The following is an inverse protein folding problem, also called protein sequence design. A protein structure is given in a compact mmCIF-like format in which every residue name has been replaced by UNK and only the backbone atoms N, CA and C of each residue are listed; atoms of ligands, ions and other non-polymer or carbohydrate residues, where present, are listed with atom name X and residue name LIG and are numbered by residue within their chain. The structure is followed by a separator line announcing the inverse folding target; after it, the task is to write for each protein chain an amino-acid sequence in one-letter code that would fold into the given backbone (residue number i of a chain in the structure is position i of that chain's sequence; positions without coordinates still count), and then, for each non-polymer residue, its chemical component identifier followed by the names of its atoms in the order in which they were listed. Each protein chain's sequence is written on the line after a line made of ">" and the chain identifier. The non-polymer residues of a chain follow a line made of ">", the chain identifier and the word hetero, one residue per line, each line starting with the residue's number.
data_IF_991930545209
#
_entry.id   IF_991930545209
#
_cell.length_a   1.000
_cell.length_b   1.000
_cell.length_c   1.000
_cell.angle_alpha   90.00
_cell.angle_beta   90.00
_cell.angle_gamma   90.00
#
_symmetry.space_group_name_H-M   'P 1'
#
loop_
_entity.id
_entity.type
_entity.pdbx_description
1 polymer ?
#
# COMPACT_ATOMS: atom_id res chain seq x y z
N UNK A 1 -19.81 -24.39 -1.46
CA UNK A 1 -18.71 -23.34 -0.42
C UNK A 1 -18.38 -22.41 -1.41
N UNK A 2 -18.29 -20.97 -1.31
CA UNK A 2 -17.65 -20.01 -1.89
C UNK A 2 -16.88 -19.86 -1.64
N UNK A 3 -15.53 -20.21 -1.98
CA UNK A 3 -13.79 -19.89 -1.42
C UNK A 3 -14.54 -17.97 -1.30
N UNK A 4 -13.51 -17.85 -0.16
CA UNK A 4 -13.27 -16.49 0.34
C UNK A 4 -12.36 -16.22 -0.34
N UNK A 5 -12.88 -14.74 -1.09
CA UNK A 5 -11.98 -14.34 -2.25
C UNK A 5 -10.03 -14.09 -0.96
N UNK A 6 -9.04 -14.46 -1.51
CA UNK A 6 -7.88 -14.61 -1.29
C UNK A 6 -7.39 -12.91 0.16
N UNK A 7 -8.12 -12.24 -0.15
CA UNK A 7 -7.99 -10.68 0.38
C UNK A 7 -8.63 -10.82 1.69
N UNK A 8 -9.69 -11.94 1.72
CA UNK A 8 -10.58 -12.23 3.19
C UNK A 8 -10.17 -12.79 4.14
N UNK A 9 -9.12 -13.91 3.64
CA UNK A 9 -8.44 -14.88 4.57
C UNK A 9 -7.80 -14.11 4.85
N UNK A 10 -6.53 -13.44 4.22
CA UNK A 10 -5.50 -12.69 4.25
C UNK A 10 -5.90 -11.76 5.47
N UNK A 11 -7.03 -10.78 5.72
CA UNK A 11 -7.52 -9.95 6.63
C UNK A 11 -7.80 -10.36 7.99
N UNK A 12 -8.39 -11.45 7.72
CA UNK A 12 -8.73 -12.05 8.99
C UNK A 12 -7.66 -12.64 9.52
N UNK A 13 -6.59 -13.65 9.25
CA UNK A 13 -5.57 -14.37 9.62
C UNK A 13 -4.57 -12.61 10.16
N UNK A 14 -4.80 -11.95 9.80
CA UNK A 14 -3.89 -10.47 10.09
C UNK A 14 -4.38 -10.18 11.29
N UNK A 15 -5.95 -9.76 11.43
CA UNK A 15 -6.24 -9.34 12.42
C UNK A 15 -6.04 -10.07 13.84
N UNK A 16 -6.08 -11.32 13.08
CA UNK A 16 -5.59 -12.54 14.85
C UNK A 16 -4.53 -12.58 14.97
N UNK A 17 -3.22 -12.28 14.25
CA UNK A 17 -1.78 -13.15 14.08
C UNK A 17 -0.85 -11.82 13.76
N UNK A 18 -1.16 -11.05 13.48
CA UNK A 18 -0.36 -9.40 12.74
C UNK A 18 -0.01 -9.17 14.25
N UNK A 19 1.39 -8.54 14.30
CA UNK A 19 1.96 -7.72 15.47
C UNK A 19 1.25 -6.13 15.60
N UNK A 20 0.23 -5.92 16.23
CA UNK A 20 -1.07 -4.84 16.52
C UNK A 20 -0.10 -3.09 15.65
N UNK A 21 0.95 -3.05 16.35
CA UNK A 21 1.39 -2.12 15.56
C UNK A 21 1.75 -1.94 13.77
N UNK A 22 2.07 -3.08 13.72
CA UNK A 22 2.25 -3.29 11.99
C UNK A 22 0.33 -3.46 11.48
N UNK A 23 -0.54 -4.15 12.11
CA UNK A 23 -2.09 -4.13 11.18
C UNK A 23 -2.26 -2.58 11.15
N UNK A 24 -2.05 -1.77 12.91
CA UNK A 24 -2.58 -0.27 12.70
C UNK A 24 -1.80 0.77 11.79
N UNK A 25 -0.73 0.25 11.29
CA UNK A 25 -0.14 1.37 10.37
C UNK A 25 0.22 1.13 8.97
N UNK A 26 -0.53 -0.08 8.71
CA UNK A 26 -0.68 -0.96 7.36
C UNK A 26 -2.26 0.06 7.27
N UNK A 27 -3.08 0.02 8.12
CA UNK A 27 -4.26 0.17 8.28
C UNK A 27 -4.59 2.38 7.82
N UNK A 28 -3.03 2.72 8.42
CA UNK A 28 -3.38 4.01 8.06
C UNK A 28 -2.55 4.60 7.04
N UNK A 29 -1.86 3.71 6.27
CA UNK A 29 -1.64 4.10 5.42
C UNK A 29 -2.28 3.65 4.15
N UNK A 30 -2.98 2.56 4.14
CA UNK A 30 -3.85 2.37 3.42
C UNK A 30 -5.23 2.98 3.35
N UNK A 31 -5.45 3.79 4.43
CA UNK A 31 -6.50 4.97 4.32
C UNK A 31 -5.95 5.93 3.74
N UNK A 32 -4.75 6.60 3.63
CA UNK A 32 -4.43 7.44 3.50
C UNK A 32 -4.21 8.12 2.09
N UNK A 33 -4.01 6.49 1.66
CA UNK A 33 -4.15 6.58 -0.17
C UNK A 33 -5.16 6.20 -0.23
N UNK A 34 -6.35 6.15 0.32
CA UNK A 34 -7.62 5.80 0.05
C UNK A 34 -8.28 7.50 -0.36
N UNK A 35 -7.56 8.46 0.54
CA UNK A 35 -7.93 10.12 0.32
C UNK A 35 -7.01 10.40 -0.64
N UNK A 36 -7.47 11.30 -1.50
CA UNK A 36 -7.19 12.57 -1.98
C UNK A 36 -6.33 13.22 -1.76
N UNK A 37 -6.23 13.84 -0.23
CA UNK A 37 -5.00 14.57 0.24
C UNK A 37 -4.09 13.92 0.79
N UNK A 38 -3.83 12.33 0.81
CA UNK A 38 -2.80 11.08 1.34
C UNK A 38 -2.07 10.64 0.55
N UNK A 39 -3.58 10.93 -0.87
CA UNK A 39 -2.86 10.10 -2.52
C UNK A 39 -1.57 11.59 -2.60
N UNK A 40 -2.17 12.92 -2.37
CA UNK A 40 -1.26 14.34 -2.76
C UNK A 40 -0.08 14.04 -2.14
N UNK A 41 -0.19 14.06 -0.74
CA UNK A 41 1.24 13.72 0.26
C UNK A 41 2.26 13.24 -0.40
N UNK A 42 1.65 12.08 -0.63
CA UNK A 42 2.56 10.70 -1.21
C UNK A 42 3.06 10.98 -2.38
N UNK A 43 2.11 11.36 -3.34
CA UNK A 43 2.35 11.30 -4.80
C UNK A 43 2.65 12.61 -5.65
N UNK A 44 2.64 13.59 -4.73
CA UNK A 44 2.94 15.01 -5.07
C UNK A 44 2.32 15.21 -5.95
N UNK A 45 3.15 16.63 -7.28
CA UNK A 45 2.21 16.71 -8.13
C UNK A 45 1.90 15.59 -9.21
N UNK A 46 2.35 14.79 -9.25
CA UNK A 46 1.98 13.66 -10.07
C UNK A 46 0.47 12.84 -10.22
N UNK A 47 0.17 13.66 -9.13
CA UNK A 47 -1.49 13.10 -9.00
C UNK A 47 -2.15 14.15 -9.43
N UNK A 48 -1.85 15.69 -10.07
CA UNK A 48 -2.70 16.43 -10.63
C UNK A 48 -3.07 16.22 -12.01
N UNK A 49 -4.34 16.32 -12.08
CA UNK A 49 -5.03 16.26 -13.47
C UNK A 49 -5.69 17.77 -13.85
N UNK A 50 -5.97 17.86 -15.24
CA UNK A 50 -6.15 19.06 -16.03
C UNK A 50 -7.98 19.08 -15.56
N UNK A 51 -8.64 18.18 -15.38
CA UNK A 51 -9.86 17.74 -15.43
C UNK A 51 -10.15 17.56 -14.04
N UNK A 52 -11.70 18.59 -13.69
CA UNK A 52 -12.10 17.49 -12.27
C UNK A 52 -12.55 16.01 -12.03
N UNK A 53 -12.14 15.49 -11.02
CA UNK A 53 -11.47 16.11 -10.12
C UNK A 53 -9.88 16.50 -10.03
N UNK A 54 -9.24 17.95 -9.41
CA UNK A 54 -7.67 18.25 -10.02
C UNK A 54 -6.79 17.42 -9.39
N UNK A 55 -7.23 16.31 -8.32
CA UNK A 55 -6.57 15.50 -7.75
C UNK A 55 -7.03 14.34 -8.12
N UNK A 56 -6.41 13.14 -8.60
CA UNK A 56 -6.50 11.73 -9.06
C UNK A 56 -6.43 11.20 -7.75
N UNK A 57 -6.80 10.23 -7.48
CA UNK A 57 -6.44 8.95 -6.25
C UNK A 57 -5.53 8.44 -6.63
N UNK A 58 -4.67 7.50 -6.02
CA UNK A 58 -3.60 6.52 -6.31
C UNK A 58 -4.21 5.69 -7.30
N UNK A 59 -5.34 5.14 -6.53
CA UNK A 59 -5.94 3.97 -7.75
C UNK A 59 -6.22 4.13 -9.11
N UNK A 60 -6.79 5.39 -8.94
CA UNK A 60 -7.26 6.05 -11.07
C UNK A 60 -5.70 6.32 -11.43
N UNK A 61 -4.70 6.59 -11.15
CA UNK A 61 -3.43 7.21 -11.85
C UNK A 61 -3.37 5.69 -13.10
N UNK A 62 -2.70 5.95 -14.11
CA UNK A 62 -2.22 4.67 -14.70
C UNK A 62 -0.90 3.77 -14.34
N UNK A 63 -0.51 2.54 -14.29
CA UNK A 63 0.42 1.81 -14.46
C UNK A 63 1.83 2.78 -14.33
N UNK A 64 2.39 2.88 -15.78
CA UNK A 64 2.95 3.78 -15.72
C UNK A 64 3.31 5.19 -14.81
N UNK A 65 2.65 5.71 -14.53
CA UNK A 65 2.12 7.15 -13.22
C UNK A 65 2.56 6.17 -11.53
N UNK A 66 1.98 5.23 -11.70
CA UNK A 66 2.09 4.68 -10.29
C UNK A 66 3.70 4.20 -9.91
N UNK A 67 4.15 4.02 -11.54
CA UNK A 67 5.43 3.57 -11.00
C UNK A 67 6.60 4.59 -10.82
N UNK A 68 6.11 5.73 -11.68
CA UNK A 68 6.62 6.93 -12.15
C UNK A 68 6.99 7.38 -10.04
N UNK A 69 5.41 7.32 -9.47
CA UNK A 69 5.84 7.74 -7.60
C UNK A 69 6.35 6.70 -7.02
N UNK A 70 6.30 5.74 -7.60
CA UNK A 70 6.94 4.59 -6.55
C UNK A 70 8.55 4.78 -6.59
N UNK A 71 9.17 5.15 -8.24
CA UNK A 71 10.39 5.53 -8.04
C UNK A 71 11.22 6.67 -7.78
N UNK A 72 9.92 7.73 -7.62
CA UNK A 72 10.35 8.99 -7.14
C UNK A 72 11.06 8.70 -5.61
N UNK A 73 9.92 8.14 -5.40
CA UNK A 73 10.01 7.71 -3.33
C UNK A 73 11.16 6.82 -3.67
N UNK A 74 11.62 6.15 -4.43
CA UNK A 74 12.54 5.25 -4.03
C UNK A 74 14.19 5.73 -3.84
N UNK A 75 14.14 6.80 -4.81
CA UNK A 75 15.27 7.45 -5.32
C UNK A 75 15.71 9.06 -4.46
N UNK A 76 14.79 9.10 -3.41
CA UNK A 76 15.01 10.41 -2.85
C UNK A 76 15.88 9.88 -1.77
N UNK A 77 17.12 10.65 -1.86
CA UNK A 77 17.98 10.44 -0.82
C UNK A 77 17.64 10.58 1.20
N UNK A 78 16.93 11.70 0.93
CA UNK A 78 16.68 12.28 2.22
C UNK A 78 15.11 12.36 2.23
N UNK A 79 13.78 11.99 1.40
CA UNK A 79 12.61 12.46 1.71
C UNK A 79 12.10 11.38 2.51
N UNK A 80 10.77 11.87 3.76
CA UNK A 80 10.38 11.18 4.22
C UNK A 80 9.67 10.44 3.22
N UNK A 81 8.99 10.45 2.16
CA UNK A 81 8.54 9.71 1.44
C UNK A 81 9.50 8.27 0.85
N UNK A 82 10.61 8.44 1.22
CA UNK A 82 11.77 7.12 1.30
C UNK A 82 11.51 6.07 1.95
N UNK A 83 11.20 6.61 3.30
CA UNK A 83 11.17 5.97 4.18
C UNK A 83 9.11 5.60 4.36
N UNK A 84 8.31 6.21 3.65
CA UNK A 84 7.47 5.62 3.42
C UNK A 84 6.99 4.60 2.11
N UNK A 85 8.20 4.39 1.42
CA UNK A 85 8.47 3.80 0.25
C UNK A 85 8.85 2.31 0.67
N UNK A 86 9.55 2.43 1.90
CA UNK A 86 10.75 1.12 2.36
C UNK A 86 9.94 0.50 3.33
N UNK A 87 9.16 1.29 4.19
CA UNK A 87 8.00 0.70 4.67
C UNK A 87 6.65 0.33 4.09
N UNK A 88 6.08 0.41 3.38
CA UNK A 88 5.02 -0.02 2.39
C UNK A 88 5.64 -1.48 1.76
N UNK A 89 7.06 -1.24 0.77
CA UNK A 89 7.26 -2.31 0.34
C UNK A 89 7.72 -3.68 1.60
N UNK A 90 8.43 -3.17 2.19
CA UNK A 90 8.63 -4.27 3.93
C UNK A 90 7.54 -4.69 4.51
N UNK A 91 6.41 -3.83 4.17
CA UNK A 91 4.76 -4.40 4.94
C UNK A 91 4.08 -5.30 3.71
N UNK A 92 3.94 -4.94 2.24
CA UNK A 92 3.99 -5.80 1.27
C UNK A 92 4.49 -7.22 1.22
N UNK A 93 5.89 -7.10 1.89
CA UNK A 93 7.03 -8.18 1.16
C UNK A 93 6.36 -9.02 2.56
N UNK A 94 6.26 -8.38 3.68
CA UNK A 94 5.77 -9.23 4.91
C UNK A 94 4.99 -10.03 4.91
N UNK A 95 3.45 -9.24 4.11
CA UNK A 95 2.22 -9.74 3.91
C UNK A 95 2.11 -10.96 2.92
N UNK A 96 3.15 -10.66 1.90
CA UNK A 96 3.07 -11.81 0.85
C UNK A 96 4.08 -13.10 1.54
N UNK A 97 4.85 -12.68 2.01
CA UNK A 97 5.54 -13.97 3.34
C UNK A 97 4.77 -14.43 3.99
N UNK A 98 4.05 -14.19 4.97
CA UNK A 98 2.89 -14.33 6.13
C UNK A 98 1.83 -15.03 5.39
N UNK A 99 1.48 -14.78 4.02
CA UNK A 99 0.84 -15.32 3.34
C UNK A 99 1.38 -16.37 2.94
N UNK A 100 2.25 -16.53 1.88
CA UNK A 100 3.16 -18.08 1.56
C UNK A 100 3.19 -19.01 2.89
N UNK A 101 3.94 -18.27 3.79
CA UNK A 101 4.16 -18.92 5.40
C UNK A 101 2.47 -19.39 5.53
N UNK A 102 1.29 -18.82 5.54
CA UNK A 102 -0.12 -19.39 6.13
C UNK A 102 -0.07 -20.37 4.57
N UNK A 103 0.09 -20.29 3.47
CA UNK A 103 0.33 -21.72 2.46
C UNK A 103 1.06 -22.83 2.10
N UNK A 104 2.04 -22.27 3.15
CA UNK A 104 3.11 -23.27 3.28
C UNK A 104 2.60 -24.38 3.85
N UNK A 105 1.67 -25.32 4.74
CA UNK A 105 1.26 -26.04 5.33
C UNK A 105 2.46 -26.65 5.85
N UNK A 106 3.23 -26.61 7.46
CA UNK A 106 3.80 -28.18 7.80
C UNK A 106 2.77 -28.69 7.45
N UNK A 107 2.89 -29.97 6.34
CA UNK A 107 2.20 -30.85 6.50
C UNK A 107 3.21 -31.63 5.25
#
# INVERSE_FOLDING_TARGET
>A
ASQKPIPEEVAGAMKNRGPPEAVILVRAVLWMLSTRIGTFLLCGFLCFDKRWPFINKFSQLSTEEREKVLQKWSSSLFSPLRVVFYFIKSLCLYFIFALVMLFLPVS
#
